data_IF_029492563299
#
_entry.id   IF_029492563299
#
_cell.length_a   1.000
_cell.length_b   1.000
_cell.length_c   1.000
_cell.angle_alpha   90.00
_cell.angle_beta   90.00
_cell.angle_gamma   90.00
#
_symmetry.space_group_name_H-M   'P 1'
#
loop_
_entity.id
_entity.type
_entity.pdbx_description
1 polymer ?
#
# COMPACT_ATOMS: atom_id res chain seq x y z
N UNK A 1 26.15 3.05 -14.26
CA UNK A 1 24.87 3.13 -15.19
C UNK A 1 23.96 2.61 -14.60
N UNK A 2 22.87 3.13 -13.74
CA UNK A 2 22.03 2.60 -13.40
C UNK A 2 20.58 1.55 -13.65
N UNK A 3 20.43 0.70 -13.59
CA UNK A 3 19.18 0.02 -14.03
C UNK A 3 17.93 0.63 -13.80
N UNK A 4 17.92 1.84 -14.34
CA UNK A 4 16.16 2.61 -14.28
C UNK A 4 15.16 2.34 -15.45
N UNK A 5 15.60 1.09 -16.11
CA UNK A 5 14.63 1.72 -17.31
C UNK A 5 13.43 0.02 -17.58
N UNK A 6 13.60 -0.71 -16.25
CA UNK A 6 12.06 -1.71 -16.32
C UNK A 6 11.43 -1.19 -15.15
N UNK A 7 10.41 -0.94 -14.97
CA UNK A 7 9.55 -0.83 -14.23
C UNK A 7 9.55 -1.59 -12.71
N UNK A 8 8.88 -1.49 -11.75
CA UNK A 8 8.93 -2.34 -10.73
C UNK A 8 8.22 -3.52 -11.26
N UNK A 9 8.47 -4.66 -11.71
CA UNK A 9 8.01 -5.78 -12.06
C UNK A 9 7.43 -6.57 -10.86
N UNK A 10 5.70 -6.63 -10.61
CA UNK A 10 5.19 -7.04 -9.74
C UNK A 10 5.46 -8.87 -9.54
N UNK A 11 5.96 -8.95 -8.55
CA UNK A 11 6.45 -10.34 -8.05
C UNK A 11 5.50 -12.10 -8.33
N UNK A 12 4.25 -11.05 -8.70
CA UNK A 12 2.44 -12.07 -8.39
C UNK A 12 2.65 -12.63 -9.81
N UNK A 13 2.53 -11.53 -10.61
CA UNK A 13 1.74 -11.86 -11.91
C UNK A 13 2.93 -11.34 -12.88
N UNK A 14 3.90 -10.83 -13.15
CA UNK A 14 5.00 -10.50 -13.57
C UNK A 14 5.07 -9.26 -14.47
N UNK A 15 3.90 -8.48 -14.45
CA UNK A 15 3.48 -7.46 -15.13
C UNK A 15 4.25 -5.99 -14.08
N UNK A 16 4.33 -4.89 -15.28
CA UNK A 16 4.93 -3.71 -14.30
C UNK A 16 4.10 -3.05 -13.21
N UNK A 17 4.63 -2.67 -12.54
CA UNK A 17 3.84 -1.44 -11.27
C UNK A 17 3.79 0.03 -11.93
N UNK A 18 3.03 0.13 -13.04
CA UNK A 18 3.20 1.19 -13.50
C UNK A 18 3.07 2.68 -12.97
N UNK A 19 2.23 2.56 -11.67
CA UNK A 19 1.62 3.90 -10.87
C UNK A 19 2.01 3.64 -8.95
N UNK A 20 2.04 4.54 -8.70
CA UNK A 20 2.51 4.12 -7.06
C UNK A 20 1.04 3.83 -6.38
N UNK A 21 -0.26 4.58 -6.76
CA UNK A 21 -1.24 4.31 -6.84
C UNK A 21 -1.98 2.50 -7.26
N UNK A 22 -1.00 1.69 -7.38
CA UNK A 22 -0.93 0.14 -7.67
C UNK A 22 0.23 -0.33 -7.19
N UNK A 23 0.65 -0.02 -5.88
CA UNK A 23 2.06 -0.11 -5.40
C UNK A 23 1.56 -0.91 -4.15
N UNK A 24 1.75 -2.59 -3.93
CA UNK A 24 1.26 -2.50 -2.39
C UNK A 24 2.56 -2.49 -1.63
N UNK A 25 3.97 -2.38 -1.89
CA UNK A 25 4.82 -1.97 -1.58
C UNK A 25 4.84 -0.39 -0.82
N UNK A 26 4.33 0.27 -1.81
CA UNK A 26 4.26 1.68 -1.07
C UNK A 26 2.82 1.89 -0.44
N UNK A 27 2.17 1.17 -0.32
CA UNK A 27 0.83 0.80 0.43
C UNK A 27 0.86 0.70 1.53
N UNK A 28 1.82 -0.60 1.90
CA UNK A 28 2.04 -0.76 3.41
C UNK A 28 3.14 0.19 3.93
N UNK A 29 4.31 0.77 3.48
CA UNK A 29 5.29 2.39 3.46
C UNK A 29 4.12 2.96 4.38
N UNK A 30 2.99 3.56 3.23
CA UNK A 30 2.74 4.67 3.77
C UNK A 30 1.84 4.67 4.86
N UNK A 31 1.23 3.43 5.13
CA UNK A 31 0.70 2.68 6.55
C UNK A 31 1.73 2.27 7.89
N UNK A 32 3.12 2.12 7.18
CA UNK A 32 4.38 2.06 8.17
C UNK A 32 4.19 0.74 8.60
N UNK A 33 3.56 -0.37 7.52
CA UNK A 33 4.24 -1.91 7.81
C UNK A 33 5.58 -2.07 7.33
N UNK A 34 5.82 -1.39 6.67
CA UNK A 34 7.38 -1.75 6.20
C UNK A 34 8.12 -0.62 6.71
N UNK A 35 9.59 -1.19 6.98
CA UNK A 35 10.66 -0.25 7.01
C UNK A 35 11.22 0.68 6.42
N UNK A 36 11.15 1.95 6.33
CA UNK A 36 11.98 2.79 4.90
C UNK A 36 13.16 2.02 4.73
N UNK A 37 14.29 1.01 5.69
CA UNK A 37 15.74 1.05 5.26
C UNK A 37 15.29 -0.54 4.35
N UNK A 38 14.06 -0.79 3.99
CA UNK A 38 13.64 -2.07 3.77
C UNK A 38 13.61 -1.93 2.13
N UNK A 39 12.95 -0.89 1.85
CA UNK A 39 11.95 -0.24 1.14
C UNK A 39 12.84 -0.45 -0.65
N UNK A 40 14.57 -0.29 -0.65
CA UNK A 40 15.02 -1.04 -1.84
C UNK A 40 15.25 -2.41 -1.98
N UNK A 41 15.07 -2.81 -1.15
CA UNK A 41 15.47 -4.55 -1.29
C UNK A 41 13.99 -4.97 -1.35
N UNK A 42 12.72 -4.34 -0.73
CA UNK A 42 11.48 -4.93 -1.18
C UNK A 42 11.20 -5.20 -2.57
N UNK A 43 10.71 -6.51 -2.71
CA UNK A 43 9.84 -6.91 -4.22
C UNK A 43 8.91 -5.92 -3.76
N UNK A 44 8.61 -5.95 -5.35
CA UNK A 44 6.72 -4.99 -5.82
C UNK A 44 6.17 -5.86 -5.90
N UNK A 45 4.61 -5.56 -5.45
CA UNK A 45 3.72 -6.02 -6.41
C UNK A 45 2.79 -5.31 -6.50
N UNK A 46 1.22 -5.37 -7.30
CA UNK A 46 0.07 -4.64 -7.42
C UNK A 46 -0.75 -4.90 -6.42
N UNK A 47 -1.52 -4.09 -5.64
CA UNK A 47 -2.10 -3.80 -4.76
C UNK A 47 -3.55 -5.34 -5.28
N UNK A 48 -4.06 -4.89 -5.94
CA UNK A 48 -4.36 -6.45 -6.70
C UNK A 48 -4.17 -7.41 -6.44
N UNK A 49 -2.79 -7.92 -6.70
CA UNK A 49 -1.84 -8.93 -6.29
C UNK A 49 -1.71 -9.30 -5.17
N UNK A 50 -1.95 -9.02 -3.95
CA UNK A 50 -2.15 -8.76 -2.90
C UNK A 50 -3.46 -8.45 -2.07
N UNK A 51 -4.49 -9.48 -2.60
CA UNK A 51 -6.30 -9.57 -2.05
C UNK A 51 -6.07 -9.33 -0.67
N UNK A 52 -5.67 -10.46 0.38
CA UNK A 52 -5.67 -10.25 1.31
C UNK A 52 -5.76 -9.07 2.45
N UNK A 53 -5.03 -7.88 2.17
CA UNK A 53 -4.47 -6.86 1.89
C UNK A 53 -5.55 -5.80 1.17
N UNK A 54 -5.69 -6.13 -0.06
CA UNK A 54 -6.75 -4.69 -0.76
C UNK A 54 -8.14 -5.36 -0.65
N UNK A 55 -8.73 -6.21 -0.01
CA UNK A 55 -10.01 -6.00 0.48
C UNK A 55 -10.35 -5.26 1.26
N UNK A 56 -9.69 -4.31 2.28
CA UNK A 56 -9.55 -3.18 3.00
C UNK A 56 -9.83 -2.19 2.68
N UNK A 57 -9.68 -1.92 1.02
CA UNK A 57 -9.74 -0.73 0.49
C UNK A 57 -11.38 -0.64 0.29
N UNK A 58 -11.77 0.71 0.97
CA UNK A 58 -12.61 0.86 1.07
C UNK A 58 -13.57 2.35 0.15
N UNK A 59 -13.07 2.58 -1.22
CA UNK A 59 -12.58 3.78 -1.52
C UNK A 59 -13.49 3.79 -2.77
N UNK A 60 -14.07 4.47 -3.50
CA UNK A 60 -14.99 4.63 -4.48
C UNK A 60 -14.47 4.70 -5.79
N UNK A 61 -12.89 4.67 -5.91
CA UNK A 61 -11.90 5.01 -6.86
C UNK A 61 -11.15 3.62 -7.29
N UNK A 62 -11.26 2.63 -5.80
CA UNK A 62 -10.41 1.12 -6.15
C UNK A 62 -11.62 0.39 -6.21
N UNK A 63 -11.64 -0.40 -7.28
CA UNK A 63 -12.43 -2.01 -7.32
C UNK A 63 -12.40 -2.57 -6.39
N UNK A 64 -13.53 -2.44 -5.69
CA UNK A 64 -13.93 -3.71 -4.51
C UNK A 64 -13.14 -5.31 -4.75
N UNK A 65 -12.24 -5.48 -3.81
CA UNK A 65 -11.61 -7.06 -3.81
C UNK A 65 -12.36 -7.53 -2.72
N UNK A 66 -13.04 -8.77 -3.17
CA UNK A 66 -13.55 -10.12 -1.92
C UNK A 66 -12.71 -11.24 -2.30
N UNK A 67 -12.20 -11.64 -1.75
CA UNK A 67 -11.75 -13.45 -1.37
C UNK A 67 -12.40 -14.07 -0.76
N UNK A 68 -12.60 -15.40 -1.14
CA UNK A 68 -13.11 -16.82 -0.63
C UNK A 68 -12.30 -17.79 0.59
N UNK A 69 -12.89 -17.73 1.78
CA UNK A 69 -11.92 -18.69 2.78
C UNK A 69 -11.71 -17.64 3.69
N UNK A 70 -10.48 -18.41 4.61
CA UNK A 70 -10.47 -17.79 6.15
C UNK A 70 -9.99 -16.74 6.09
N UNK A 71 -9.41 -15.87 4.94
CA UNK A 71 -9.34 -14.93 4.69
C UNK A 71 -9.81 -13.35 4.62
N UNK A 72 -11.31 -14.07 4.37
CA UNK A 72 -12.03 -13.56 3.61
C UNK A 72 -12.38 -12.23 4.89
N UNK A 73 -12.40 -10.79 4.76
CA UNK A 73 -12.54 -9.83 5.69
C UNK A 73 -13.99 -9.94 6.35
N UNK A 74 -14.72 -10.81 5.44
CA UNK A 74 -16.36 -10.75 6.15
C UNK A 74 -16.47 -11.97 6.91
N UNK A 75 -15.72 -12.67 7.19
CA UNK A 75 -15.43 -14.17 8.57
C UNK A 75 -14.77 -13.10 9.60
N UNK A 76 -14.10 -12.41 9.71
CA UNK A 76 -13.18 -11.87 10.82
C UNK A 76 -13.90 -10.80 11.82
N UNK A 77 -13.60 -10.79 13.09
CA UNK A 77 -13.62 -10.00 13.78
C UNK A 77 -14.34 -8.16 13.12
N UNK A 78 -15.44 -8.00 13.29
CA UNK A 78 -15.69 -6.58 12.93
C UNK A 78 -15.04 -5.44 13.26
N UNK A 79 -14.78 -5.48 14.46
CA UNK A 79 -13.93 -4.18 14.73
C UNK A 79 -12.14 -4.41 14.11
N UNK A 80 -11.88 -5.84 13.98
CA UNK A 80 -10.22 -5.49 13.34
C UNK A 80 -11.17 -5.29 11.85
N UNK A 81 -12.13 -5.58 11.32
CA UNK A 81 -12.51 -5.42 10.42
C UNK A 81 -12.64 -3.64 9.82
N UNK A 82 -12.89 -2.96 10.87
CA UNK A 82 -13.13 -1.36 10.38
C UNK A 82 -12.26 -0.88 10.48
N UNK A 83 -11.20 -0.98 11.73
CA UNK A 83 -9.56 -0.60 12.19
C UNK A 83 -8.95 -0.61 10.66
N UNK A 84 -9.15 -1.77 10.02
CA UNK A 84 -7.83 -2.29 8.76
C UNK A 84 -8.27 -1.31 7.80
N UNK A 85 -10.18 -1.74 7.24
CA UNK A 85 -10.41 -0.39 5.99
C UNK A 85 -9.73 0.37 6.46
N UNK A 86 -10.15 1.41 7.64
CA UNK A 86 -9.87 2.94 8.03
C UNK A 86 -8.75 2.97 7.88
N UNK A 87 -7.49 2.39 8.14
CA UNK A 87 -6.01 2.37 8.15
C UNK A 87 -5.90 2.25 6.47
N UNK A 88 -6.56 1.01 5.72
CA UNK A 88 -5.59 0.93 4.46
C UNK A 88 -6.33 1.82 3.45
N UNK A 89 -7.77 2.15 3.47
CA UNK A 89 -8.28 3.08 2.87
C UNK A 89 -7.44 4.49 3.06
N UNK A 90 -6.97 5.00 3.48
CA UNK A 90 -6.31 6.04 4.51
C UNK A 90 -4.66 6.26 4.00
N UNK A 91 -4.27 4.48 3.44
CA UNK A 91 -2.97 4.43 2.92
C UNK A 91 -3.40 4.58 1.19
N UNK A 92 -4.11 4.03 0.80
CA UNK A 92 -4.93 4.13 -0.57
C UNK A 92 -4.60 5.67 -0.65
N UNK A 93 -5.61 6.21 0.07
CA UNK A 93 -6.09 7.92 -0.65
C UNK A 93 -4.56 8.58 -0.28
N UNK A 94 -3.76 8.28 0.46
CA UNK A 94 -2.63 8.95 0.75
C UNK A 94 -2.00 8.38 -0.77
N UNK A 95 -1.76 7.48 -0.94
CA UNK A 95 -0.86 7.36 -2.79
C UNK A 95 -1.14 8.14 -3.87
N UNK A 96 -2.93 7.94 -3.65
CA UNK A 96 -3.32 9.10 -5.02
C UNK A 96 -3.07 10.86 -4.68
N UNK A 97 -2.89 11.20 -3.25
CA UNK A 97 -2.37 12.08 -2.78
C UNK A 97 -1.38 12.68 -3.64
N UNK A 98 -0.25 11.88 -3.22
CA UNK A 98 1.20 11.20 -3.74
C UNK A 98 1.31 11.56 -5.46
N UNK A 99 0.06 10.52 -5.78
CA UNK A 99 0.37 10.27 -7.31
C UNK A 99 -0.14 11.96 -7.94
N UNK A 100 -0.93 12.93 -7.47
CA UNK A 100 -1.19 14.17 -7.88
C UNK A 100 -0.45 15.10 -7.63
N UNK A 101 0.16 14.96 -6.44
CA UNK A 101 1.45 16.32 -5.59
C UNK A 101 2.56 16.01 -6.60
N UNK A 102 3.43 17.00 -6.69
CA UNK A 102 4.26 17.26 -7.25
C UNK A 102 5.41 16.07 -6.48
N UNK A 103 7.01 16.94 -6.84
CA UNK A 103 7.99 16.51 -5.86
C UNK A 103 7.79 16.33 -4.55
N UNK A 104 7.51 15.13 -3.89
CA UNK A 104 7.93 15.25 -2.29
C UNK A 104 9.03 14.04 -2.46
N UNK A 105 9.65 14.52 -0.90
CA UNK A 105 10.25 13.30 -0.59
C UNK A 105 9.59 12.00 0.18
N UNK A 106 10.08 11.13 0.02
CA UNK A 106 9.80 9.59 0.44
C UNK A 106 10.08 9.67 1.76
N UNK A 107 10.59 10.03 2.77
CA UNK A 107 10.17 10.71 4.04
C UNK A 107 8.61 11.19 4.47
N UNK A 108 8.05 11.74 3.53
CA UNK A 108 6.97 12.76 3.93
C UNK A 108 5.65 11.66 3.28
N UNK A 109 6.01 10.22 2.80
CA UNK A 109 5.02 9.93 2.26
C UNK A 109 4.47 9.73 2.85
N UNK A 110 4.69 8.28 4.16
CA UNK A 110 3.63 7.75 5.54
C UNK A 110 2.69 8.87 6.03
N UNK A 111 1.72 8.35 6.60
CA UNK A 111 0.32 9.05 7.16
C UNK A 111 0.82 9.09 8.27
N UNK A 112 0.77 10.82 8.85
CA UNK A 112 1.10 11.86 9.39
C UNK A 112 1.17 10.84 11.06
N UNK A 113 0.70 9.78 11.62
CA UNK A 113 0.95 8.49 12.80
C UNK A 113 1.47 8.46 12.79
N UNK A 114 2.74 7.71 11.54
CA UNK A 114 3.71 6.65 11.39
C UNK A 114 4.59 7.88 11.28
N UNK A 115 4.97 8.94 10.85
CA UNK A 115 5.74 9.58 10.71
C UNK A 115 6.03 10.12 12.51
N UNK A 116 4.95 10.37 12.99
CA UNK A 116 5.17 10.26 14.87
C UNK A 116 6.08 9.53 15.21
N UNK A 117 4.85 8.70 15.11
CA UNK A 117 5.90 7.27 15.57
C UNK A 117 7.28 6.86 15.68
N UNK A 118 7.71 7.01 14.04
CA UNK A 118 9.39 7.22 13.44
C UNK A 118 9.88 8.20 14.00
N UNK A 119 9.08 9.20 14.47
CA UNK A 119 9.99 10.70 14.98
C UNK A 119 10.54 10.23 16.54
N UNK A 120 9.76 9.56 17.14
CA UNK A 120 9.90 9.11 18.64
C UNK A 120 10.44 8.08 19.20
N UNK A 121 11.25 7.34 17.94
CA UNK A 121 11.85 6.12 18.13
C UNK A 121 13.23 6.38 17.53
#
# INVERSE_FOLDING_TARGET
MARCEEGYLCEICGEDVEAITDSDLYLRYVIGWIDPETLHTTRERHIRCNPALAQFIVDGQFPSVAIDGDFDKRRLDASFVRERERLVTRGFQRLRQLASAGEMAITDYPLDEVRRRWAET
#
